data_IF_570692811515
#
_entry.id   IF_570692811515
#
_cell.length_a   1.000
_cell.length_b   1.000
_cell.length_c   1.000
_cell.angle_alpha   90.00
_cell.angle_beta   90.00
_cell.angle_gamma   90.00
#
_symmetry.space_group_name_H-M   'P 1'
#
loop_
_entity.id
_entity.type
_entity.pdbx_description
1 polymer ?
#
# COMPACT_ATOMS: atom_id res chain seq x y z
N UNK A 1 -7.13 -4.42 0.15
CA UNK A 1 -7.35 -4.58 1.60
C UNK A 1 -8.51 -4.41 2.95
N UNK A 2 -8.75 -5.15 3.95
CA UNK A 2 -9.43 -3.70 4.78
C UNK A 2 -8.63 -3.27 5.48
N UNK A 3 -9.30 -2.32 6.24
CA UNK A 3 -8.40 -1.62 7.45
C UNK A 3 -7.83 -1.81 8.28
N UNK A 4 -8.89 -2.86 8.94
CA UNK A 4 -8.44 -3.49 9.91
C UNK A 4 -7.31 -4.81 9.98
N UNK A 5 -7.49 -5.65 9.10
CA UNK A 5 -6.16 -6.22 8.98
C UNK A 5 -4.37 -5.40 8.71
N UNK A 6 -5.53 -3.78 8.35
CA UNK A 6 -3.88 -2.87 8.46
C UNK A 6 -3.57 -2.55 9.78
N UNK A 7 -3.94 -2.15 10.58
CA UNK A 7 -4.23 -1.47 11.61
C UNK A 7 -3.47 -3.04 12.65
N UNK A 8 -3.95 -4.39 12.58
CA UNK A 8 -3.23 -5.21 13.81
C UNK A 8 -1.76 -5.47 12.93
N UNK A 9 -1.36 -5.05 11.74
CA UNK A 9 0.45 -5.50 11.84
C UNK A 9 1.06 -4.49 12.48
N UNK A 10 2.10 -5.05 12.25
CA UNK A 10 3.64 -4.29 13.11
C UNK A 10 3.98 -3.52 12.25
N UNK A 11 4.87 -2.45 12.90
CA UNK A 11 5.44 -1.37 11.88
C UNK A 11 6.40 -1.87 11.04
N UNK A 12 6.72 -3.10 11.30
CA UNK A 12 8.15 -3.37 10.52
C UNK A 12 7.53 -4.54 9.08
N UNK A 13 6.21 -5.32 9.56
CA UNK A 13 5.20 -5.58 8.39
C UNK A 13 4.81 -4.56 7.36
N UNK A 14 4.02 -3.73 8.34
CA UNK A 14 3.40 -2.43 7.37
C UNK A 14 4.40 -1.60 6.14
N UNK A 15 6.06 -1.77 6.60
CA UNK A 15 7.04 -1.53 5.75
C UNK A 15 7.93 -2.33 4.95
N UNK A 16 7.32 -3.46 4.79
CA UNK A 16 7.52 -4.71 4.10
C UNK A 16 6.08 -4.76 2.85
N UNK A 17 5.14 -4.28 3.54
CA UNK A 17 3.98 -4.33 2.95
C UNK A 17 3.86 -3.09 1.82
N UNK A 18 4.47 -1.95 2.49
CA UNK A 18 4.57 -1.10 1.54
C UNK A 18 5.71 -1.04 0.35
N UNK A 19 6.88 -1.70 0.03
CA UNK A 19 7.57 -1.71 -0.46
C UNK A 19 6.93 -3.13 -1.35
N UNK A 20 6.11 -4.10 -0.95
CA UNK A 20 5.59 -5.01 -1.79
C UNK A 20 4.39 -4.51 -3.04
N UNK A 21 3.59 -3.71 -1.91
CA UNK A 21 2.71 -2.84 -2.90
C UNK A 21 3.45 -1.82 -4.32
N UNK A 22 4.68 -1.55 -3.61
CA UNK A 22 5.31 -0.27 -4.65
C UNK A 22 5.67 -1.28 -6.16
N UNK A 23 6.05 -2.53 -5.32
CA UNK A 23 6.89 -3.12 -6.54
C UNK A 23 5.42 -3.65 -7.73
N UNK A 24 4.60 -3.69 -6.94
CA UNK A 24 3.73 -4.20 -7.50
C UNK A 24 3.26 -2.91 -8.69
N UNK A 25 3.05 -2.03 -7.94
CA UNK A 25 2.93 -0.79 -8.79
C UNK A 25 3.39 -0.48 -9.95
N UNK A 26 5.22 -0.81 -9.51
CA UNK A 26 5.61 -0.68 -10.78
C UNK A 26 5.34 -1.98 -12.18
N UNK A 27 5.41 -2.82 -11.90
CA UNK A 27 4.98 -4.02 -12.92
C UNK A 27 3.62 -3.70 -13.37
N UNK A 28 2.79 -3.09 -12.66
CA UNK A 28 1.12 -2.93 -13.05
C UNK A 28 1.27 -1.52 -14.55
N UNK A 29 2.33 -0.77 -14.22
CA UNK A 29 2.73 0.87 -14.88
C UNK A 29 3.81 0.20 -16.13
N UNK A 30 4.60 -0.90 -15.65
CA UNK A 30 5.57 -1.59 -17.06
C UNK A 30 4.52 -2.15 -17.92
N UNK A 31 3.49 -3.05 -17.17
CA UNK A 31 2.61 -3.75 -18.06
C UNK A 31 1.59 -3.17 -18.57
N UNK A 32 1.34 -1.37 -17.94
CA UNK A 32 0.26 -0.73 -18.94
C UNK A 32 0.91 0.38 -19.84
N UNK A 33 2.30 0.28 -20.00
CA UNK A 33 3.49 0.92 -21.05
C UNK A 33 3.34 -0.61 -21.88
N UNK A 34 3.63 -1.51 -21.52
CA UNK A 34 3.07 -2.25 -22.82
C UNK A 34 1.87 -3.32 -23.46
N UNK A 35 1.49 -1.86 -22.83
CA UNK A 35 -0.76 -2.73 -23.67
C UNK A 35 -1.01 -4.06 -22.94
N UNK A 36 -0.12 -4.78 -22.19
CA UNK A 36 -0.24 -6.47 -21.87
C UNK A 36 -1.06 -5.85 -20.43
N UNK A 37 -2.13 -5.09 -20.05
CA UNK A 37 -2.53 -4.26 -18.36
C UNK A 37 -3.61 -5.10 -19.22
N UNK A 38 -3.81 -6.20 -18.26
CA UNK A 38 -5.06 -7.09 -18.13
C UNK A 38 -6.63 -5.99 -17.10
N UNK A 39 -6.11 -5.90 -16.46
CA UNK A 39 -7.16 -5.01 -15.41
C UNK A 39 -6.71 -4.08 -15.02
N UNK A 40 -6.93 -2.88 -15.38
CA UNK A 40 -6.68 -1.33 -15.32
C UNK A 40 -6.96 -1.06 -13.86
N UNK A 41 -8.21 -1.27 -13.37
CA UNK A 41 -8.51 -1.35 -11.70
C UNK A 41 -7.66 -1.69 -10.95
N UNK A 42 -7.03 -2.47 -10.94
CA UNK A 42 -6.04 -2.93 -10.03
C UNK A 42 -4.57 -1.51 -9.99
N UNK A 43 -4.42 -0.87 -10.86
CA UNK A 43 -3.70 0.32 -10.53
C UNK A 43 -4.54 1.14 -9.41
N UNK A 44 -6.04 1.42 -9.52
CA UNK A 44 -6.37 2.19 -8.51
C UNK A 44 -6.55 1.47 -7.00
N UNK A 45 -6.51 0.30 -7.06
CA UNK A 45 -6.98 -0.63 -5.99
C UNK A 45 -5.38 -0.57 -5.31
N UNK A 46 -4.31 -0.94 -6.05
CA UNK A 46 -2.73 -0.46 -5.42
C UNK A 46 -2.35 0.62 -4.73
N UNK A 47 -2.91 1.54 -5.65
CA UNK A 47 -3.10 3.11 -5.09
C UNK A 47 -3.64 3.09 -3.88
N UNK A 48 -4.98 3.03 -3.90
CA UNK A 48 -5.47 3.16 -2.55
C UNK A 48 -4.85 1.94 -1.21
N UNK A 49 -4.61 1.12 -1.59
CA UNK A 49 -3.97 -0.21 -0.35
C UNK A 49 -2.30 0.87 -0.06
N UNK A 50 -1.94 1.47 -0.85
CA UNK A 50 -0.52 2.40 -0.47
C UNK A 50 -1.31 3.25 0.43
N UNK A 51 -2.17 3.98 0.16
CA UNK A 51 -2.56 5.05 0.94
C UNK A 51 -2.92 4.70 2.12
N UNK A 52 -3.60 3.70 2.10
CA UNK A 52 -3.80 3.03 3.72
C UNK A 52 -2.91 2.81 4.48
N UNK A 53 -2.29 2.28 3.67
CA UNK A 53 -0.97 2.05 5.01
C UNK A 53 0.14 2.71 5.13
N UNK A 54 0.02 4.32 4.48
CA UNK A 54 0.88 5.09 4.94
C UNK A 54 -0.18 5.70 5.85
N UNK A 55 -1.38 5.57 5.49
CA UNK A 55 -2.33 6.59 7.08
C UNK A 55 -2.06 5.95 8.19
N UNK A 56 -2.00 4.80 8.17
CA UNK A 56 -2.12 3.70 9.47
C UNK A 56 -0.33 3.98 10.07
N UNK A 57 0.91 3.95 9.10
CA UNK A 57 1.71 4.24 10.00
C UNK A 57 1.81 6.18 10.69
N UNK A 58 1.41 6.82 10.01
CA UNK A 58 1.31 8.00 10.23
C UNK A 58 0.77 8.07 11.70
N UNK A 59 -0.94 7.30 11.22
CA UNK A 59 -1.08 6.99 12.72
C UNK A 59 -0.48 6.72 13.87
N UNK A 60 0.12 5.57 13.86
CA UNK A 60 0.65 5.36 14.96
C UNK A 60 1.57 6.10 15.34
N UNK A 61 2.66 6.83 14.22
CA UNK A 61 3.94 7.86 14.88
C UNK A 61 3.35 9.10 15.87
N UNK A 62 1.89 9.44 15.19
CA UNK A 62 0.94 10.80 16.10
C UNK A 62 0.79 10.06 17.56
N UNK A 63 0.65 9.05 17.34
CA UNK A 63 0.04 8.51 18.68
C UNK A 63 1.89 8.07 19.93
N UNK A 64 2.72 8.00 18.91
CA UNK A 64 3.82 7.69 19.51
C UNK A 64 4.28 9.37 19.91
N UNK A 65 4.09 10.35 19.23
CA UNK A 65 4.20 11.91 19.35
C UNK A 65 3.78 11.96 20.47
N UNK A 66 2.32 11.63 20.73
CA UNK A 66 1.67 12.47 21.54
C UNK A 66 1.59 11.73 23.33
N UNK A 67 2.47 11.16 23.34
CA UNK A 67 2.60 10.05 24.77
C UNK A 67 4.05 10.69 25.32
#
# INVERSE_FOLDING_TARGET
>A
MKASEIREMTADELNSKLADLKAELFNLRFQLAINQLDNPMRISAVKKDIARVKTVIRENELRADNA
#
